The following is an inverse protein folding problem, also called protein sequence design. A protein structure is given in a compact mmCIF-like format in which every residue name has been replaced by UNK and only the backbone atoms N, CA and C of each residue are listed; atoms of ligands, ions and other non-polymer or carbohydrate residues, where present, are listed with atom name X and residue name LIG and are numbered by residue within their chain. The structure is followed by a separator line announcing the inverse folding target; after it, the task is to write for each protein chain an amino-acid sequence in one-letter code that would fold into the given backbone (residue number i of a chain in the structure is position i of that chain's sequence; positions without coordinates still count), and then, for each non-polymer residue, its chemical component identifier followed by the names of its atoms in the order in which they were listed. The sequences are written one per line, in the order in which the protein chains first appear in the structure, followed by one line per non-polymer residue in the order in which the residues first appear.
data_IF_005418787263
#
_entry.id   IF_005418787263
#
_cell.length_a   1.000
_cell.length_b   1.000
_cell.length_c   1.000
_cell.angle_alpha   90.00
_cell.angle_beta   90.00
_cell.angle_gamma   90.00
#
_symmetry.space_group_name_H-M   'P 1'
#
loop_
_entity.id
_entity.type
_entity.pdbx_description
1 polymer ?
#
# COMPACT_ATOMS: atom_id res chain seq x y z
N UNK A 1 4.95 -10.02 -1.90
CA UNK A 1 3.89 -10.59 -2.59
C UNK A 1 3.13 -9.74 -3.11
N UNK A 2 2.30 -10.37 -4.42
CA UNK A 2 1.61 -9.40 -5.02
C UNK A 2 0.02 -10.03 -5.09
N UNK A 3 0.29 -10.95 -4.63
CA UNK A 3 -1.09 -12.06 -4.27
C UNK A 3 -1.09 -13.25 -3.38
N UNK A 4 -1.83 -13.50 -2.48
CA UNK A 4 -1.96 -14.94 -1.49
C UNK A 4 -0.87 -15.85 -1.76
N UNK A 5 -1.28 -16.48 -3.30
CA UNK A 5 -0.20 -17.77 -3.32
C UNK A 5 1.69 -17.25 -3.45
N UNK A 6 2.08 -15.85 -3.84
CA UNK A 6 3.02 -15.23 -3.74
C UNK A 6 3.76 -15.41 -2.19
N UNK A 7 2.65 -14.97 -1.56
CA UNK A 7 3.23 -14.77 -0.28
C UNK A 7 3.01 -15.87 0.49
N UNK A 8 2.48 -17.38 0.31
CA UNK A 8 2.80 -18.43 0.69
C UNK A 8 4.28 -19.20 -0.04
N UNK A 9 4.63 -18.86 -0.81
CA UNK A 9 5.80 -18.65 -1.66
C UNK A 9 6.92 -18.16 -0.64
N UNK A 10 6.63 -16.53 -0.61
CA UNK A 10 7.70 -16.18 0.37
C UNK A 10 7.80 -17.09 1.74
N UNK A 11 7.11 -16.97 2.14
CA UNK A 11 6.61 -17.73 3.54
C UNK A 11 7.90 -18.97 3.97
N UNK A 12 7.15 -19.93 2.60
CA UNK A 12 8.16 -21.64 2.10
C UNK A 12 9.08 -21.34 2.08
N UNK A 13 9.90 -20.16 1.66
CA UNK A 13 11.01 -19.54 1.66
C UNK A 13 12.03 -19.45 2.65
N UNK A 14 11.50 -19.81 3.60
CA UNK A 14 11.84 -19.37 5.13
C UNK A 14 12.15 -17.32 5.21
N UNK A 15 11.19 -16.63 4.36
CA UNK A 15 11.74 -15.53 4.92
C UNK A 15 10.75 -14.82 5.77
N UNK A 16 11.33 -13.58 6.48
CA UNK A 16 10.74 -13.61 8.31
C UNK A 16 9.47 -12.54 8.24
N UNK A 17 9.34 -12.04 6.70
CA UNK A 17 8.28 -10.89 6.71
C UNK A 17 7.87 -10.63 5.35
N UNK A 18 6.48 -10.30 4.86
CA UNK A 18 6.04 -10.20 3.68
C UNK A 18 6.03 -8.66 2.83
N UNK A 19 6.51 -8.16 2.24
CA UNK A 19 5.83 -6.77 1.13
C UNK A 19 5.17 -7.06 0.44
N UNK A 20 4.00 -6.55 0.36
CA UNK A 20 2.81 -6.17 -0.48
C UNK A 20 3.36 -5.18 -1.18
N UNK A 21 3.28 -5.58 -2.43
CA UNK A 21 4.02 -4.11 -3.89
C UNK A 21 2.48 -3.49 -3.82
N UNK A 22 2.15 -2.32 -4.21
CA UNK A 22 1.88 -1.60 -5.23
C UNK A 22 1.24 -1.62 -6.55
N UNK A 23 2.90 -1.91 -7.36
CA UNK A 23 2.87 -2.12 -8.56
C UNK A 23 2.30 -3.56 -9.39
N UNK A 24 2.95 -4.57 -8.07
CA UNK A 24 2.31 -6.16 -8.65
C UNK A 24 1.17 -6.20 -8.26
N UNK A 25 0.46 -5.67 -7.37
CA UNK A 25 -0.78 -5.49 -7.10
C UNK A 25 -1.62 -5.22 -7.99
N UNK A 26 -1.29 -4.35 -8.73
CA UNK A 26 -1.88 -3.63 -10.49
C UNK A 26 -2.05 -4.38 -11.23
N UNK A 27 -0.69 -4.92 -11.81
CA UNK A 27 -0.45 -5.84 -12.52
C UNK A 27 -0.86 -6.87 -12.77
N UNK A 28 -1.30 -7.95 -11.67
CA UNK A 28 -1.97 -8.97 -11.09
C UNK A 28 -3.00 -8.94 -11.20
N UNK A 29 -3.55 -8.16 -10.57
CA UNK A 29 -5.24 -7.82 -9.99
C UNK A 29 -5.89 -7.00 -11.53
N UNK A 30 -5.50 -6.12 -11.81
CA UNK A 30 -5.80 -5.08 -12.83
C UNK A 30 -5.89 -5.51 -14.33
N UNK A 31 -4.35 -6.11 -14.36
CA UNK A 31 -3.59 -5.97 -16.08
C UNK A 31 -3.07 -4.75 -16.41
N UNK A 32 -3.14 -3.56 -15.36
CA UNK A 32 -2.71 -2.31 -15.44
C UNK A 32 -1.74 -1.68 -14.67
N UNK A 33 -0.74 -0.64 -15.41
CA UNK A 33 0.17 0.07 -15.29
C UNK A 33 0.46 0.62 -13.75
N UNK A 34 1.42 0.63 -12.83
CA UNK A 34 1.28 1.40 -11.57
C UNK A 34 1.14 3.01 -11.58
N UNK A 35 0.18 3.28 -11.72
CA UNK A 35 0.29 4.53 -12.44
C UNK A 35 -1.56 4.89 -11.82
N UNK A 36 -1.68 4.50 -10.50
CA UNK A 36 -2.90 5.56 -9.60
C UNK A 36 -4.47 4.88 -9.99
N UNK A 37 -4.42 3.56 -10.49
CA UNK A 37 -5.61 2.67 -10.56
C UNK A 37 -5.93 2.20 -9.69
N UNK A 38 -5.34 1.30 -8.94
CA UNK A 38 -6.02 0.73 -7.63
C UNK A 38 -6.45 1.46 -6.89
N UNK A 39 -7.81 1.50 -6.54
CA UNK A 39 -8.32 1.71 -5.04
C UNK A 39 -8.09 0.96 -4.19
N UNK A 40 -8.35 2.20 -2.56
CA UNK A 40 -8.21 1.71 -1.77
C UNK A 40 -9.03 0.20 -1.30
N UNK A 41 -10.23 0.63 -2.20
CA UNK A 41 -10.80 -1.62 -1.73
C UNK A 41 -10.24 -2.18 -2.53
N UNK A 42 -9.84 -2.51 -3.33
CA UNK A 42 -8.74 -3.43 -3.93
C UNK A 42 -7.74 -3.23 -3.41
N UNK A 43 -7.15 -2.74 -3.06
CA UNK A 43 -5.66 -2.77 -1.89
C UNK A 43 -6.05 -3.73 -1.03
N UNK A 44 -7.11 -2.96 0.08
CA UNK A 44 -7.35 -3.42 1.17
C UNK A 44 -7.86 -4.94 0.83
N UNK A 45 -8.29 -5.45 -0.12
CA UNK A 45 -8.96 -6.51 -0.11
C UNK A 45 -7.91 -7.81 -0.61
N UNK A 46 -6.59 -7.25 -0.97
CA UNK A 46 -5.16 -7.80 -1.91
C UNK A 46 -4.57 -7.92 -0.29
N UNK A 47 -4.40 -7.08 0.26
CA UNK A 47 -3.97 -7.14 1.89
C UNK A 47 -4.70 -8.28 2.89
N UNK A 48 -5.68 -8.29 2.74
CA UNK A 48 -6.88 -8.97 3.64
C UNK A 48 -6.34 -10.72 2.87
N UNK A 49 -6.24 -10.45 2.17
CA UNK A 49 -5.93 -12.40 1.32
C UNK A 49 -4.62 -12.80 1.57
N UNK A 50 -3.85 -11.84 1.55
CA UNK A 50 -2.27 -11.72 1.56
C UNK A 50 -2.24 -11.96 3.33
N UNK A 51 -2.55 -10.99 4.32
CA UNK A 51 -2.38 -11.42 5.59
C UNK A 51 -3.24 -12.75 5.99
N UNK A 52 -4.33 -13.13 5.25
CA UNK A 52 -4.70 -14.60 6.00
C UNK A 52 -3.95 -15.58 5.38
N UNK A 53 -2.93 -15.58 4.31
CA UNK A 53 -2.15 -16.83 3.86
C UNK A 53 -1.17 -16.99 4.77
N UNK A 54 -0.19 -16.27 5.36
CA UNK A 54 0.63 -16.23 5.93
C UNK A 54 0.29 -15.76 7.42
N UNK A 55 1.47 -17.14 8.19
CA UNK A 55 2.06 -16.30 9.74
C UNK A 55 2.77 -15.04 10.14
N UNK A 56 3.48 -14.42 8.94
CA UNK A 56 4.06 -13.66 8.84
C UNK A 56 3.76 -12.15 8.35
N UNK A 57 4.70 -11.20 9.61
CA UNK A 57 4.32 -9.61 9.82
C UNK A 57 4.11 -9.42 8.34
N UNK A 58 3.16 -8.90 7.68
CA UNK A 58 2.76 -8.19 6.10
C UNK A 58 2.92 -6.26 6.56
N UNK A 59 3.90 -6.32 5.48
CA UNK A 59 4.13 -4.66 5.32
C UNK A 59 3.72 -4.44 3.91
N UNK A 60 3.35 -3.32 3.74
CA UNK A 60 2.67 -3.00 2.56
C UNK A 60 2.64 -1.40 1.66
N UNK A 61 2.57 -0.99 0.49
CA UNK A 61 2.98 -0.01 -0.15
C UNK A 61 1.30 1.09 0.11
N UNK A 62 1.22 2.08 0.90
CA UNK A 62 -0.08 3.14 0.39
C UNK A 62 0.07 3.82 0.04
N UNK A 63 0.61 3.87 -1.39
CA UNK A 63 0.52 4.48 -2.36
C UNK A 63 0.93 6.04 -1.64
N UNK A 64 0.22 6.93 -2.33
CA UNK A 64 0.13 8.41 -1.73
C UNK A 64 -1.11 8.67 -1.00
N UNK A 65 -1.24 7.61 -0.07
CA UNK A 65 -2.96 7.96 0.78
C UNK A 65 -4.47 7.40 0.52
N UNK A 66 -4.11 7.88 -0.88
CA UNK A 66 -5.64 7.70 -1.66
C UNK A 66 -6.69 9.27 -1.92
N UNK A 67 -5.80 10.46 -1.41
CA UNK A 67 -6.28 11.02 -1.61
C UNK A 67 -5.53 12.32 -0.40
N UNK A 68 -6.14 13.37 0.40
CA UNK A 68 -5.63 14.23 1.12
C UNK A 68 -5.71 13.81 2.54
N UNK A 69 -4.95 14.34 3.51
CA UNK A 69 -4.84 13.88 5.20
C UNK A 69 -6.25 13.09 5.57
N UNK A 70 -7.69 13.69 5.41
CA UNK A 70 -8.39 12.59 5.75
C UNK A 70 -9.01 11.29 4.84
N UNK A 71 -8.50 10.77 3.56
CA UNK A 71 -8.34 9.53 2.76
C UNK A 71 -7.41 8.91 3.44
N UNK A 72 -6.22 9.75 4.04
CA UNK A 72 -4.56 9.05 4.25
C UNK A 72 -5.43 8.36 5.79
N UNK A 73 -5.94 8.80 6.32
CA UNK A 73 -6.77 8.73 7.70
C UNK A 73 -6.94 7.00 7.52
N UNK A 74 -8.08 7.44 6.95
CA UNK A 74 -9.45 6.35 6.31
C UNK A 74 -8.24 4.93 5.98
N UNK A 75 -7.27 5.65 4.65
CA UNK A 75 -6.38 4.50 4.42
C UNK A 75 -5.79 4.08 5.55
N UNK A 76 -5.13 4.03 6.46
CA UNK A 76 -4.66 3.70 7.56
C UNK A 76 -5.78 2.50 8.45
N UNK A 77 -6.57 2.99 8.70
CA UNK A 77 -8.08 2.21 9.62
C UNK A 77 -8.70 1.09 8.95
N UNK A 78 -8.33 1.11 7.36
CA UNK A 78 -8.80 0.28 6.44
C UNK A 78 -7.84 -1.23 6.51
N UNK A 79 -6.66 -0.53 6.62
CA UNK A 79 -5.35 -1.49 6.21
C UNK A 79 -5.05 -2.16 7.41
N UNK A 80 -4.83 -1.09 8.45
CA UNK A 80 -4.79 -2.02 9.69
C UNK A 80 -5.74 -3.59 10.18
N UNK A 81 -7.47 -2.67 10.13
CA UNK A 81 -8.20 -3.72 9.65
C UNK A 81 -8.23 -5.15 9.00
N UNK A 82 -7.17 -5.07 7.75
CA UNK A 82 -6.61 -6.18 6.89
C UNK A 82 -5.80 -7.06 7.43
N UNK A 83 -5.23 -6.22 8.71
CA UNK A 83 -4.05 -7.16 9.32
C UNK A 83 -2.69 -6.75 8.91
N UNK A 84 -2.62 -5.23 8.19
CA UNK A 84 -1.32 -5.06 8.00
C UNK A 84 -0.61 -4.22 8.96
N UNK A 85 0.95 -4.90 9.28
CA UNK A 85 1.46 -4.65 9.93
C UNK A 85 2.47 -2.99 10.49
N UNK A 86 2.28 -2.05 8.93
CA UNK A 86 3.06 -1.17 8.56
C UNK A 86 3.34 -1.21 7.25
N UNK A 87 3.47 -0.19 6.79
CA UNK A 87 3.62 0.42 5.46
C UNK A 87 4.42 1.62 5.10
N UNK A 88 4.45 2.02 3.83
CA UNK A 88 5.56 3.02 3.12
C UNK A 88 4.58 3.79 2.60
N UNK A 89 4.38 5.02 2.64
CA UNK A 89 3.65 6.67 2.47
C UNK A 89 3.95 7.54 1.39
N UNK A 90 3.96 7.94 0.32
CA UNK A 90 4.69 8.44 -0.15
C UNK A 90 4.24 10.08 -0.68
N UNK A 91 4.90 11.14 -0.53
CA UNK A 91 4.30 12.78 -1.18
C UNK A 91 3.99 12.74 -2.24
N UNK A 92 3.72 11.92 -3.42
CA UNK A 92 3.18 12.13 -4.89
C UNK A 92 1.67 12.98 -4.70
N UNK A 93 1.59 13.83 -6.14
CA UNK A 93 0.51 13.88 -6.26
C UNK A 93 -0.50 12.87 -6.64
N UNK A 94 -1.63 12.70 -5.96
CA UNK A 94 -2.78 11.44 -6.39
C UNK A 94 -3.33 12.35 -8.33
N UNK A 95 -3.35 11.14 -9.13
CA UNK A 95 -2.91 9.91 -9.13
C UNK A 95 -1.04 9.88 -9.33
N UNK A 96 -0.64 9.13 -8.47
CA UNK A 96 1.02 8.83 -8.22
C UNK A 96 1.24 7.82 -9.40
N UNK A 97 2.58 7.36 -9.38
CA UNK A 97 3.44 6.89 -10.24
C UNK A 97 4.02 5.83 -9.60
N UNK A 98 4.76 5.01 -10.25
CA UNK A 98 5.60 3.88 -10.10
C UNK A 98 7.11 4.89 -10.14
N UNK A 99 7.82 4.50 -8.63
CA UNK A 99 8.85 5.45 -8.38
C UNK A 99 9.97 5.48 -9.32
N UNK A 100 10.04 4.21 -10.28
CA UNK A 100 10.93 3.82 -11.55
C UNK A 100 10.42 5.01 -12.74
N UNK A 101 9.49 5.48 -12.61
CA UNK A 101 9.00 6.25 -14.03
C UNK A 101 9.45 7.50 -14.26
N UNK A 102 9.74 8.51 -15.11
CA UNK A 102 9.55 9.60 -14.99
C UNK A 102 8.30 10.22 -14.82
N UNK A 103 8.03 11.90 -14.55
CA UNK A 103 7.07 12.67 -14.53
C UNK A 103 6.47 12.69 -13.30
N UNK A 104 7.21 12.42 -12.25
CA UNK A 104 6.60 12.41 -10.80
C UNK A 104 6.07 13.76 -10.30
N UNK A 105 5.49 14.19 -9.75
CA UNK A 105 5.25 15.09 -9.07
C UNK A 105 4.49 15.23 -7.67
N UNK A 106 5.51 15.83 -6.97
CA UNK A 106 5.31 15.97 -5.22
C UNK A 106 4.39 17.41 -4.66
N UNK A 107 3.35 16.88 -3.48
CA UNK A 107 3.04 17.63 -2.82
C UNK A 107 4.11 18.58 -2.13
N UNK A 108 3.89 19.64 -1.10
CA UNK A 108 4.81 20.17 -0.49
C UNK A 108 4.81 19.56 0.33
N UNK A 109 5.92 19.82 1.36
CA UNK A 109 6.39 19.32 2.61
C UNK A 109 5.47 19.14 3.64
N UNK A 110 5.01 20.38 3.96
CA UNK A 110 3.73 20.58 4.48
C UNK A 110 2.58 20.10 4.38
N UNK A 111 1.97 19.50 2.96
CA UNK A 111 1.05 18.66 3.06
C UNK A 111 1.66 17.19 3.83
N UNK A 112 2.80 16.62 2.84
CA UNK A 112 3.44 15.08 3.40
C UNK A 112 3.23 15.51 4.98
N UNK A 113 3.38 16.47 5.61
CA UNK A 113 3.41 16.36 7.31
C UNK A 113 2.43 16.18 7.74
N UNK A 114 1.28 16.99 7.22
CA UNK A 114 -0.44 16.63 7.72
C UNK A 114 -0.65 15.28 7.25
N UNK A 115 -0.38 15.04 6.25
CA UNK A 115 -0.45 12.91 6.13
C UNK A 115 -0.03 12.11 6.84
N UNK A 116 1.30 12.44 7.12
CA UNK A 116 1.93 11.78 8.56
C UNK A 116 1.05 12.12 9.66
N UNK A 117 0.88 13.19 9.68
CA UNK A 117 -0.07 13.29 11.23
C UNK A 117 -1.17 12.95 11.50
N UNK A 118 -2.09 12.79 9.88
CA UNK A 118 -2.85 11.91 10.09
C UNK A 118 -2.76 10.34 10.01
N UNK A 119 -2.01 9.74 9.35
CA UNK A 119 -1.74 8.48 9.75
C UNK A 119 -1.41 8.01 11.22
N UNK A 120 -0.45 8.76 11.69
CA UNK A 120 -0.14 9.02 13.28
C UNK A 120 -1.70 9.12 13.98
N UNK A 121 -2.42 9.50 13.63
CA UNK A 121 -3.32 10.08 14.59
C UNK A 121 -4.55 9.06 14.26
N UNK A 122 -4.47 8.20 12.61
CA UNK A 122 -5.54 6.81 12.94
C UNK A 122 -4.93 5.34 13.51
N UNK A 123 -3.86 5.33 14.38
CA UNK A 123 -3.46 4.41 15.19
C UNK A 123 -4.17 4.37 16.43
#
# INVERSE_FOLDING_TARGET
AYDALSARVIEQAGFPAVHMTGSGTSAAMLGLPDLGFATITEMAWNAKNICLAVDLPVIMDLDAGYGNAMNTWRCIREFEQAGIVGGHLEDQVVPKRCGHLEGKRLISAREMTGKIEAAVGAL
#
